data_IF_560699971725
#
_entry.id   IF_560699971725
#
_cell.length_a   1.000
_cell.length_b   1.000
_cell.length_c   1.000
_cell.angle_alpha   90.00
_cell.angle_beta   90.00
_cell.angle_gamma   90.00
#
_symmetry.space_group_name_H-M   'P 1'
#
loop_
_entity.id
_entity.type
_entity.pdbx_description
1 polymer ?
#
# COMPACT_ATOMS: atom_id res chain seq x y z
N UNK A 1 40.20 0.56 -9.60
CA UNK A 1 39.03 1.89 -9.40
C UNK A 1 38.87 1.59 -7.80
N UNK A 2 37.69 2.59 -6.98
CA UNK A 2 37.51 2.74 -5.95
C UNK A 2 36.65 1.91 -5.52
N UNK A 3 36.22 0.55 -4.69
CA UNK A 3 35.20 0.19 -4.46
C UNK A 3 33.48 1.18 -4.16
N UNK A 4 32.61 0.71 -5.18
CA UNK A 4 31.24 2.25 -4.72
C UNK A 4 30.72 1.06 -3.80
N UNK A 5 30.30 1.93 -2.75
CA UNK A 5 29.27 1.35 -1.67
C UNK A 5 27.64 2.32 -1.76
N UNK A 6 27.18 1.17 -1.50
CA UNK A 6 25.66 2.10 -1.30
C UNK A 6 25.21 1.83 0.23
N UNK A 7 24.34 2.38 1.37
CA UNK A 7 23.59 1.79 2.34
C UNK A 7 22.52 1.35 1.99
N UNK A 8 22.41 0.32 2.89
CA UNK A 8 21.30 -1.07 2.42
C UNK A 8 20.71 -0.63 4.17
N UNK A 9 18.64 -0.63 3.89
CA UNK A 9 17.88 -0.65 4.63
C UNK A 9 16.94 -2.19 4.79
N UNK A 10 16.42 -2.81 5.62
CA UNK A 10 15.16 -3.37 5.78
C UNK A 10 14.60 -2.52 6.25
N UNK A 11 13.08 -2.35 5.49
CA UNK A 11 12.14 -1.48 6.69
C UNK A 11 10.79 -2.69 6.66
N UNK A 12 10.39 -2.15 7.87
CA UNK A 12 8.73 -2.51 8.14
C UNK A 12 8.15 -1.34 8.00
N UNK A 13 7.19 -1.48 7.16
CA UNK A 13 6.06 0.17 7.56
C UNK A 13 4.70 -0.25 7.50
N UNK A 14 4.28 0.90 7.83
CA UNK A 14 2.65 0.52 8.27
C UNK A 14 3.04 0.23 9.82
N UNK A 15 3.92 -0.10 10.71
CA UNK A 15 4.00 -0.56 11.87
C UNK A 15 5.14 0.22 12.88
N UNK A 16 5.06 -0.28 14.34
CA UNK A 16 6.40 0.62 14.83
C UNK A 16 7.15 -0.66 15.52
N UNK A 17 6.65 -2.13 15.19
CA UNK A 17 7.06 -3.11 15.60
C UNK A 17 7.75 -4.04 14.27
N UNK A 18 8.93 -4.20 14.73
CA UNK A 18 9.95 -5.40 14.14
C UNK A 18 9.12 -6.43 13.36
N UNK A 19 8.97 -6.72 12.14
CA UNK A 19 8.39 -8.40 11.77
C UNK A 19 7.24 -8.57 11.34
N UNK A 20 7.03 -6.85 11.65
CA UNK A 20 5.03 -6.73 11.50
C UNK A 20 5.10 -5.85 10.41
N UNK A 21 3.97 -5.25 9.84
CA UNK A 21 3.66 -4.71 8.70
C UNK A 21 4.16 -5.05 7.47
N UNK A 22 4.50 -3.99 6.50
CA UNK A 22 4.98 -4.71 5.15
C UNK A 22 6.78 -4.04 4.85
N UNK A 23 7.20 -5.33 4.43
CA UNK A 23 8.68 -5.09 4.46
C UNK A 23 9.55 -4.43 2.95
N UNK A 24 9.94 -3.62 2.66
CA UNK A 24 10.66 -2.82 1.63
C UNK A 24 12.19 -2.68 2.39
N UNK A 25 13.02 -2.59 1.43
CA UNK A 25 14.19 -3.04 0.70
C UNK A 25 14.37 -1.23 0.58
N UNK A 26 15.71 -0.54 0.99
CA UNK A 26 15.70 0.95 1.40
C UNK A 26 17.49 1.07 0.46
N UNK A 27 17.31 1.11 -0.79
CA UNK A 27 19.28 1.96 -1.09
C UNK A 27 19.11 3.52 -1.00
N UNK A 28 20.05 3.86 -0.12
CA UNK A 28 20.52 5.04 -0.58
C UNK A 28 22.02 5.10 -1.07
N UNK A 29 22.79 6.52 -1.70
CA UNK A 29 23.53 6.39 -2.38
C UNK A 29 23.63 6.26 -3.66
N UNK A 30 22.54 5.86 -4.06
CA UNK A 30 22.01 4.98 -5.43
C UNK A 30 21.88 5.81 -7.04
N UNK A 31 22.71 6.85 -6.71
CA UNK A 31 22.86 7.68 -8.29
C UNK A 31 24.31 7.25 -8.95
N UNK A 32 25.02 6.58 -8.66
CA UNK A 32 26.46 5.87 -9.31
C UNK A 32 25.61 4.12 -9.95
N UNK A 33 24.25 3.50 -9.94
CA UNK A 33 24.22 2.37 -10.28
C UNK A 33 23.35 2.90 -11.25
N UNK A 34 23.68 1.68 -12.20
CA UNK A 34 22.95 1.41 -13.48
C UNK A 34 21.61 0.67 -13.35
N UNK A 35 20.60 0.39 -14.23
CA UNK A 35 19.44 0.52 -13.96
C UNK A 35 19.80 -1.24 -13.22
N UNK A 36 20.95 -2.42 -14.37
CA UNK A 36 21.15 -3.81 -14.34
C UNK A 36 21.73 -3.91 -12.49
N UNK A 37 22.35 -3.07 -12.45
CA UNK A 37 22.82 -2.66 -11.16
C UNK A 37 21.54 -3.39 -9.80
N UNK A 38 20.74 -2.00 -10.11
CA UNK A 38 19.56 -2.07 -9.01
C UNK A 38 18.67 -3.59 -9.27
N UNK A 39 18.72 -3.68 -10.69
CA UNK A 39 17.81 -4.77 -10.44
C UNK A 39 18.51 -6.12 -10.25
N UNK A 40 20.02 -6.07 -10.02
CA UNK A 40 20.91 -7.53 -10.02
C UNK A 40 20.57 -7.41 -8.25
N UNK A 41 20.59 -6.18 -7.50
CA UNK A 41 20.55 -5.92 -6.57
C UNK A 41 19.23 -6.44 -5.84
N UNK A 42 18.48 -5.53 -6.28
CA UNK A 42 16.83 -6.43 -6.19
C UNK A 42 16.67 -7.62 -6.02
N UNK A 43 17.33 -8.49 -7.13
CA UNK A 43 17.07 -9.48 -6.72
C UNK A 43 18.07 -10.51 -5.78
N UNK A 44 18.63 -10.13 -5.14
CA UNK A 44 19.78 -10.64 -4.44
C UNK A 44 19.24 -10.38 -3.27
N UNK A 45 18.40 -9.39 -2.64
CA UNK A 45 17.78 -9.03 -1.58
C UNK A 45 16.18 -10.26 -1.16
N UNK A 46 15.77 -10.57 -2.22
CA UNK A 46 15.07 -11.43 -2.14
C UNK A 46 13.49 -11.65 -2.66
N UNK A 47 12.56 -12.01 -2.44
CA UNK A 47 11.49 -11.49 -2.47
C UNK A 47 10.70 -9.90 -2.41
N UNK A 48 11.48 -9.10 -1.90
CA UNK A 48 10.80 -7.94 -1.07
C UNK A 48 11.43 -6.91 -2.08
N UNK A 49 10.75 -6.35 -2.10
CA UNK A 49 10.44 -4.93 -3.11
C UNK A 49 11.51 -3.70 -2.57
N UNK A 50 11.97 -3.43 -3.47
CA UNK A 50 13.32 -2.64 -3.19
C UNK A 50 12.54 -1.04 -3.66
N UNK A 51 13.44 -0.15 -2.97
CA UNK A 51 13.43 1.50 -3.41
C UNK A 51 15.09 2.13 -3.27
N UNK A 52 15.48 2.50 -4.41
CA UNK A 52 16.57 2.91 -5.03
C UNK A 52 16.56 4.52 -4.70
N UNK A 53 17.10 5.45 -3.85
CA UNK A 53 17.18 6.82 -3.77
C UNK A 53 18.18 7.33 -4.30
N UNK A 54 17.51 8.24 -5.77
CA UNK A 54 18.46 9.33 -6.65
C UNK A 54 18.66 10.64 -6.16
N UNK A 55 19.53 11.47 -5.65
CA UNK A 55 18.94 12.31 -5.86
C UNK A 55 18.73 13.55 -7.05
N UNK A 56 17.51 14.46 -7.02
CA UNK A 56 16.89 15.06 -8.09
C UNK A 56 17.85 15.74 -8.92
N UNK A 57 17.66 16.02 -10.12
CA UNK A 57 18.35 16.31 -11.33
C UNK A 57 16.94 17.91 -11.84
N UNK A 58 15.70 18.03 -11.63
CA UNK A 58 15.16 18.40 -11.61
C UNK A 58 14.78 19.62 -10.31
N UNK A 59 14.74 21.29 -10.42
CA UNK A 59 14.15 21.70 -9.40
C UNK A 59 12.94 22.31 -9.22
N UNK A 60 12.09 21.46 -10.13
CA UNK A 60 10.69 20.75 -9.87
C UNK A 60 10.54 19.37 -8.56
N UNK A 61 11.27 18.77 -8.42
CA UNK A 61 11.37 17.53 -7.87
C UNK A 61 12.45 17.50 -6.60
N UNK A 62 12.46 17.10 -5.11
CA UNK A 62 13.44 17.18 -4.18
C UNK A 62 14.14 15.61 -4.32
N UNK A 63 13.33 14.35 -4.84
CA UNK A 63 14.37 13.22 -5.30
C UNK A 63 13.66 12.61 -5.80
N UNK A 64 14.47 11.54 -6.22
CA UNK A 64 14.01 10.40 -7.37
C UNK A 64 14.22 9.02 -6.65
N UNK A 65 12.94 9.17 -6.58
CA UNK A 65 12.55 6.97 -6.49
C UNK A 65 12.59 6.28 -8.06
N UNK A 66 13.67 5.25 -7.47
CA UNK A 66 12.84 4.15 -8.64
C UNK A 66 13.11 2.46 -7.70
N UNK A 67 11.96 1.90 -7.83
CA UNK A 67 11.07 0.94 -7.59
C UNK A 67 11.74 -0.75 -8.39
N UNK A 68 12.03 -1.13 -7.47
CA UNK A 68 12.44 -2.98 -8.12
C UNK A 68 11.50 -3.77 -7.16
N UNK A 69 10.78 -4.60 -7.85
CA UNK A 69 10.50 -5.80 -7.40
C UNK A 69 11.53 -7.05 -8.41
N UNK A 70 11.57 -7.99 -7.51
CA UNK A 70 12.82 -8.72 -7.86
C UNK A 70 12.45 -9.35 -8.90
N UNK A 71 11.62 -9.03 -10.44
CA UNK A 71 11.26 -9.64 -11.33
C UNK A 71 11.75 -8.37 -12.87
N UNK A 72 11.55 -7.23 -12.10
CA UNK A 72 11.08 -5.90 -13.03
C UNK A 72 11.21 -4.50 -12.21
N UNK A 73 11.37 -3.47 -12.50
CA UNK A 73 11.24 -1.79 -12.13
C UNK A 73 10.23 -1.34 -12.34
N UNK A 74 9.25 -1.35 -11.51
CA UNK A 74 7.75 -0.68 -11.52
C UNK A 74 7.99 1.01 -11.12
N UNK A 75 6.47 1.30 -11.48
CA UNK A 75 6.44 2.69 -11.19
C UNK A 75 6.20 3.18 -10.05
N UNK A 76 5.96 2.62 -9.66
CA UNK A 76 5.54 3.20 -7.97
C UNK A 76 5.15 2.09 -6.85
N UNK A 77 5.59 1.90 -5.86
CA UNK A 77 5.48 1.44 -4.67
C UNK A 77 5.14 2.15 -3.31
N UNK A 78 3.97 1.89 -2.92
CA UNK A 78 3.50 3.53 -1.91
C UNK A 78 3.91 2.74 -0.31
N UNK A 79 4.23 1.94 -0.11
CA UNK A 79 4.99 0.46 1.69
C UNK A 79 6.27 1.40 0.81
N UNK A 80 7.46 1.20 -0.23
CA UNK A 80 8.48 1.15 -0.18
C UNK A 80 9.01 3.18 -0.22
N UNK A 81 7.90 3.45 -1.06
CA UNK A 81 7.75 5.39 -0.68
C UNK A 81 7.56 5.84 0.83
N UNK A 82 7.01 4.99 1.81
CA UNK A 82 7.21 5.42 3.44
C UNK A 82 8.44 4.68 3.68
N UNK A 83 8.59 3.81 3.63
CA UNK A 83 10.22 3.16 3.70
C UNK A 83 10.85 4.26 3.59
N UNK A 84 11.64 4.43 2.11
CA UNK A 84 12.41 5.45 1.71
C UNK A 84 12.66 6.74 2.34
N UNK A 85 11.35 7.41 2.54
CA UNK A 85 11.32 8.96 3.24
C UNK A 85 11.67 8.53 4.59
N UNK A 86 10.95 7.48 5.39
CA UNK A 86 11.66 7.42 6.64
C UNK A 86 13.34 6.89 6.78
N UNK A 87 13.54 6.29 6.21
CA UNK A 87 15.28 5.85 5.83
C UNK A 87 16.01 7.45 5.84
N UNK A 88 15.78 7.96 5.03
CA UNK A 88 15.85 9.36 4.62
C UNK A 88 16.00 10.49 5.69
N UNK A 89 14.68 10.14 6.72
CA UNK A 89 14.79 11.31 7.74
C UNK A 89 15.49 10.96 8.92
N UNK A 90 15.41 9.63 9.06
CA UNK A 90 16.44 8.97 10.17
C UNK A 90 18.03 8.72 9.76
N UNK A 91 18.55 8.72 8.46
CA UNK A 91 19.97 8.56 7.89
C UNK A 91 20.58 9.83 7.67
N UNK A 92 19.75 10.28 6.99
CA UNK A 92 20.40 12.00 6.40
C UNK A 92 19.89 12.84 7.44
N UNK A 93 18.70 13.02 8.07
CA UNK A 93 18.19 13.77 8.63
C UNK A 93 17.59 15.02 7.68
N UNK A 94 17.15 14.65 7.19
CA UNK A 94 16.28 15.29 6.17
C UNK A 94 15.52 15.75 6.71
N UNK A 95 15.00 17.53 6.50
CA UNK A 95 14.08 18.06 6.92
C UNK A 95 12.20 18.13 6.92
N UNK A 96 11.83 17.80 8.16
CA UNK A 96 9.97 17.66 7.90
C UNK A 96 9.61 18.36 7.11
N UNK A 97 8.53 17.86 6.35
CA UNK A 97 7.36 18.87 5.31
C UNK A 97 7.33 18.10 4.78
N UNK A 98 6.77 18.69 3.34
CA UNK A 98 6.35 18.29 2.20
C UNK A 98 7.91 18.00 1.10
N UNK A 99 7.90 17.06 0.53
CA UNK A 99 9.05 16.30 -0.30
C UNK A 99 7.78 16.05 -2.04
N UNK A 100 8.52 16.67 -2.78
CA UNK A 100 7.80 16.36 -4.61
C UNK A 100 8.81 15.50 -4.35
N UNK A 101 8.68 13.71 -4.52
CA UNK A 101 9.06 12.92 -5.23
C UNK A 101 8.77 12.41 -6.69
N UNK A 102 10.00 12.77 -7.93
CA UNK A 102 9.80 11.53 -8.82
C UNK A 102 9.73 10.30 -8.76
N UNK A 103 8.58 9.77 -9.93
CA UNK A 103 8.76 8.42 -9.69
C UNK A 103 8.18 8.33 -11.04
N UNK A 104 9.50 7.71 -11.91
CA UNK A 104 8.91 7.46 -12.92
C UNK A 104 8.83 8.83 -14.24
N UNK A 105 7.46 8.82 -14.45
CA UNK A 105 6.73 10.00 -15.04
C UNK A 105 6.49 11.28 -14.16
N UNK A 106 6.06 10.50 -13.03
CA UNK A 106 4.79 10.65 -12.21
C UNK A 106 5.66 11.64 -10.88
N UNK A 107 5.26 12.72 -10.35
CA UNK A 107 5.49 13.72 -9.35
C UNK A 107 4.45 13.31 -8.17
N UNK A 108 4.62 13.00 -7.44
CA UNK A 108 3.92 12.47 -5.72
C UNK A 108 4.24 13.27 -4.54
N UNK A 109 3.47 14.27 -3.99
CA UNK A 109 3.22 14.96 -2.52
C UNK A 109 3.56 14.14 -1.34
N UNK A 110 4.66 13.67 -1.13
CA UNK A 110 5.20 13.15 0.25
C UNK A 110 5.29 14.37 1.35
N UNK A 111 4.10 13.87 2.17
CA UNK A 111 4.54 14.70 3.78
C UNK A 111 5.64 13.41 4.76
N UNK A 112 6.58 14.36 5.68
CA UNK A 112 7.30 13.99 6.56
C UNK A 112 7.31 14.48 8.16
N UNK A 113 6.51 13.80 8.66
CA UNK A 113 6.43 14.45 10.06
C UNK A 113 6.84 13.99 11.42
N UNK A 114 6.27 14.31 12.75
CA UNK A 114 6.98 13.52 13.88
C UNK A 114 8.25 13.99 14.32
N UNK A 115 8.59 12.82 15.25
CA UNK A 115 10.00 13.42 15.83
C UNK A 115 10.72 11.89 15.61
N UNK A 116 12.12 11.45 14.92
CA UNK A 116 12.54 9.91 15.29
C UNK A 116 12.62 9.65 16.67
N UNK A 117 12.05 8.59 17.00
CA UNK A 117 12.24 7.36 15.76
C UNK A 117 10.63 7.28 15.09
N UNK A 118 9.74 8.03 16.06
CA UNK A 118 8.37 7.92 15.95
C UNK A 118 8.26 8.85 14.69
N UNK A 119 8.42 8.87 13.05
CA UNK A 119 8.40 9.68 12.57
C UNK A 119 6.98 9.23 11.58
N UNK A 120 6.26 10.23 10.84
CA UNK A 120 4.72 8.95 10.14
C UNK A 120 5.42 9.88 8.81
N UNK A 121 4.96 9.25 7.56
CA UNK A 121 5.29 9.66 6.24
C UNK A 121 4.01 9.57 5.72
N UNK A 122 3.13 10.09 5.17
CA UNK A 122 2.23 10.27 4.55
C UNK A 122 2.12 10.27 2.86
N UNK A 123 1.64 9.68 1.78
CA UNK A 123 1.35 10.62 0.60
C UNK A 123 0.41 10.42 0.18
N UNK A 124 0.78 11.58 -0.46
CA UNK A 124 -0.66 12.63 -0.97
C UNK A 124 -0.77 12.40 -2.63
N UNK A 125 -1.96 11.70 -2.92
CA UNK A 125 -2.77 11.42 -4.19
C UNK A 125 -3.75 11.17 -4.74
N UNK A 126 -3.86 11.82 -5.92
CA UNK A 126 -5.96 11.60 -6.70
C UNK A 126 -6.52 10.42 -6.29
N UNK A 127 -7.95 10.71 -6.04
CA UNK A 127 -8.56 9.66 -5.45
C UNK A 127 -8.71 8.37 -6.80
N UNK A 128 -9.14 7.13 -6.17
CA UNK A 128 -8.99 5.97 -6.90
C UNK A 128 -10.69 6.08 -7.98
N UNK A 129 -10.86 5.64 -9.17
CA UNK A 129 -12.09 5.64 -10.42
C UNK A 129 -12.65 4.28 -9.75
N UNK A 130 -13.81 4.90 -10.07
CA UNK A 130 -15.01 4.31 -9.43
C UNK A 130 -14.73 2.57 -11.17
N UNK A 131 -14.60 1.58 -10.63
CA UNK A 131 -14.58 0.65 -12.23
C UNK A 131 -16.45 -0.19 -12.11
N UNK A 132 -16.65 -1.04 -12.68
CA UNK A 132 -18.14 -1.65 -12.33
C UNK A 132 -18.20 -2.30 -11.31
N UNK A 133 -19.14 -2.68 -11.17
CA UNK A 133 -19.97 -3.37 -9.95
C UNK A 133 -19.79 -4.98 -10.93
N UNK A 134 -19.92 -5.94 -10.07
CA UNK A 134 -19.49 -7.36 -10.65
C UNK A 134 -20.89 -8.12 -10.51
N UNK A 135 -21.10 -8.44 -11.68
CA UNK A 135 -22.53 -8.77 -12.48
C UNK A 135 -22.57 -9.94 -11.19
N UNK A 136 -24.25 -10.38 -11.16
CA UNK A 136 -24.88 -11.27 -10.16
C UNK A 136 -23.98 -12.84 -10.46
N UNK A 137 -23.54 -12.94 -11.58
CA UNK A 137 -23.32 -14.41 -12.30
C UNK A 137 -22.01 -14.73 -11.74
N UNK A 138 -21.17 -13.43 -11.89
CA UNK A 138 -19.55 -13.50 -11.56
C UNK A 138 -19.43 -13.44 -9.73
N UNK A 139 -20.77 -12.76 -9.35
CA UNK A 139 -20.71 -12.50 -7.78
C UNK A 139 -20.16 -14.08 -7.05
N UNK A 140 -20.71 -15.36 -7.60
CA UNK A 140 -20.81 -16.53 -6.86
C UNK A 140 -19.72 -17.33 -6.86
N UNK A 141 -19.04 -16.93 -7.63
CA UNK A 141 -17.82 -17.60 -8.34
C UNK A 141 -16.60 -17.12 -7.17
N UNK A 142 -16.65 -15.42 -6.89
CA UNK A 142 -15.61 -15.44 -6.70
C UNK A 142 -15.69 -15.24 -4.97
N UNK A 143 -17.08 -15.38 -4.06
CA UNK A 143 -17.87 -16.21 -2.87
C UNK A 143 -17.28 -17.16 -2.85
N UNK A 144 -17.44 -18.23 -3.88
CA UNK A 144 -17.39 -19.91 -4.04
C UNK A 144 -15.40 -19.66 -3.66
N UNK A 145 -14.56 -19.15 -4.40
CA UNK A 145 -13.13 -18.68 -4.56
C UNK A 145 -12.64 -18.39 -3.19
N UNK A 146 -13.29 -17.81 -2.36
CA UNK A 146 -13.00 -16.79 -0.88
C UNK A 146 -13.57 -18.04 -0.12
N UNK A 147 -14.27 -19.03 -0.11
CA UNK A 147 -15.15 -20.05 0.56
C UNK A 147 -15.80 -19.26 1.32
N UNK A 148 -16.62 -18.28 1.18
CA UNK A 148 -17.78 -17.60 1.98
C UNK A 148 -19.48 -17.31 1.25
N UNK A 149 -20.83 -17.67 1.69
CA UNK A 149 -21.87 -17.18 1.35
C UNK A 149 -22.04 -15.98 0.89
N UNK A 150 -23.00 -15.39 0.12
CA UNK A 150 -23.74 -14.02 0.17
C UNK A 150 -24.35 -13.61 1.74
N UNK A 151 -24.49 -15.02 2.24
CA UNK A 151 -24.61 -14.42 4.03
C UNK A 151 -23.68 -13.46 4.70
N UNK A 152 -22.44 -13.88 3.95
CA UNK A 152 -21.60 -12.99 4.71
C UNK A 152 -21.26 -11.86 4.05
N UNK A 153 -22.03 -11.35 3.13
CA UNK A 153 -21.65 -9.99 2.54
C UNK A 153 -22.56 -8.61 3.32
N UNK A 154 -21.27 -7.57 3.39
CA UNK A 154 -22.65 -6.48 3.93
C UNK A 154 -23.23 -5.71 3.09
N UNK A 155 -24.83 -5.88 3.25
CA UNK A 155 -25.47 -5.40 2.59
C UNK A 155 -25.17 -3.48 1.60
N UNK A 156 -24.82 -2.74 2.93
CA UNK A 156 -24.17 -1.73 1.92
C UNK A 156 -23.20 -1.77 1.73
N UNK A 157 -22.17 -2.56 1.25
CA UNK A 157 -21.07 -2.56 0.44
C UNK A 157 -21.20 -3.62 -0.89
N UNK A 158 -21.55 -3.21 -1.59
CA UNK A 158 -21.50 -3.66 -2.94
C UNK A 158 -19.99 -4.45 -3.79
N UNK A 159 -19.96 -5.27 -4.42
CA UNK A 159 -18.86 -5.82 -4.55
C UNK A 159 -18.34 -4.60 -5.64
N UNK A 160 -17.39 -4.20 -5.82
CA UNK A 160 -17.30 -3.49 -6.97
C UNK A 160 -16.25 -3.41 -6.81
N UNK A 161 -15.21 -2.99 -8.14
CA UNK A 161 -13.95 -2.45 -8.74
C UNK A 161 -13.12 -1.19 -8.48
N UNK A 162 -12.14 -0.75 -7.83
CA UNK A 162 -11.81 0.27 -7.69
C UNK A 162 -10.18 0.65 -8.29
N UNK A 163 -10.08 1.47 -8.90
CA UNK A 163 -8.38 1.91 -9.92
C UNK A 163 -7.94 2.52 -9.75
N UNK A 164 -6.64 2.55 -9.12
CA UNK A 164 -5.63 3.47 -9.16
C UNK A 164 -4.50 3.03 -9.37
N UNK A 165 -3.95 3.04 -10.12
CA UNK A 165 -2.06 2.86 -10.85
C UNK A 165 -2.79 0.87 -10.74
N UNK A 166 -3.36 0.29 -10.30
CA UNK A 166 -3.48 -0.46 -10.48
C UNK A 166 -5.38 -0.96 -9.88
N UNK A 167 -5.89 -2.27 -9.86
CA UNK A 167 -7.10 -2.53 -9.66
C UNK A 167 -7.43 -3.55 -8.89
N UNK A 168 -8.76 -3.14 -7.50
CA UNK A 168 -8.97 -3.87 -6.97
C UNK A 168 -10.35 -4.23 -6.86
N UNK A 169 -10.86 -5.45 -6.84
CA UNK A 169 -12.30 -5.74 -6.49
C UNK A 169 -12.15 -5.80 -4.45
N UNK A 170 -13.08 -4.45 -4.08
CA UNK A 170 -13.46 -4.39 -2.82
C UNK A 170 -14.72 -5.29 -2.74
N UNK A 171 -14.91 -5.99 -1.41
CA UNK A 171 -15.64 -6.80 -1.07
C UNK A 171 -16.06 -6.79 0.40
N UNK A 172 -17.02 -6.07 1.10
CA UNK A 172 -17.62 -5.76 2.29
C UNK A 172 -17.93 -6.67 3.13
N UNK A 173 -17.67 -7.27 3.97
CA UNK A 173 -18.01 -8.31 4.95
C UNK A 173 -18.81 -7.92 6.07
N UNK A 174 -20.05 -8.50 6.59
CA UNK A 174 -20.59 -8.52 7.72
C UNK A 174 -20.08 -7.66 9.04
N UNK A 175 -18.51 -8.66 9.44
CA UNK A 175 -17.98 -8.42 10.36
C UNK A 175 -16.50 -9.38 10.56
N UNK A 176 -15.72 -8.56 10.88
CA UNK A 176 -14.27 -8.92 11.48
C UNK A 176 -14.08 -10.17 11.50
N UNK A 177 -14.74 -11.22 12.28
CA UNK A 177 -14.82 -12.44 12.43
C UNK A 177 -15.16 -13.49 11.12
N UNK A 178 -15.75 -13.08 10.12
CA UNK A 178 -15.89 -13.38 9.06
C UNK A 178 -14.48 -13.53 8.27
N UNK A 179 -13.84 -12.69 8.35
CA UNK A 179 -12.38 -12.67 7.96
C UNK A 179 -11.42 -13.66 8.17
N UNK A 180 -11.69 -14.44 9.47
CA UNK A 180 -11.24 -15.44 9.54
C UNK A 180 -11.44 -16.80 9.01
N UNK A 181 -12.71 -16.87 9.02
CA UNK A 181 -13.09 -17.28 7.92
C UNK A 181 -13.03 -18.30 6.37
N UNK A 182 -12.18 -17.07 5.89
CA UNK A 182 -11.92 -17.03 4.50
C UNK A 182 -10.92 -18.70 4.22
N UNK A 183 -11.42 -18.91 3.14
CA UNK A 183 -10.38 -20.24 2.95
C UNK A 183 -10.01 -19.77 0.98
N UNK A 184 -9.45 -18.91 1.25
CA UNK A 184 -9.08 -18.32 -0.67
C UNK A 184 -8.39 -19.50 -1.07
N UNK A 185 -8.96 -19.75 -2.70
CA UNK A 185 -8.51 -20.74 -3.15
C UNK A 185 -7.65 -19.79 -4.54
N UNK A 186 -6.50 -20.31 -4.36
CA UNK A 186 -5.45 -19.03 -5.35
C UNK A 186 -5.78 -19.13 -6.64
N UNK A 187 -5.77 -20.35 -6.43
CA UNK A 187 -5.98 -20.80 -8.56
C UNK A 187 -7.32 -20.62 -8.86
N UNK A 188 -8.27 -20.53 -8.18
CA UNK A 188 -9.46 -19.87 -8.55
C UNK A 188 -9.63 -18.23 -8.40
N UNK A 189 -8.92 -17.72 -7.57
CA UNK A 189 -8.75 -16.38 -7.66
C UNK A 189 -8.18 -16.05 -8.87
N UNK A 190 -7.28 -16.25 -9.31
CA UNK A 190 -6.17 -16.06 -9.84
C UNK A 190 -6.92 -16.16 -11.50
N UNK A 191 -7.97 -17.11 -11.59
CA UNK A 191 -8.56 -17.63 -12.93
C UNK A 191 -9.52 -16.50 -13.29
N UNK A 192 -10.31 -15.68 -11.71
CA UNK A 192 -11.22 -15.13 -12.21
C UNK A 192 -10.72 -13.29 -12.08
N UNK A 193 -9.09 -12.92 -12.06
CA UNK A 193 -8.77 -11.96 -11.94
C UNK A 193 -9.31 -11.21 -13.27
N UNK A 194 -8.87 -12.09 -14.52
CA UNK A 194 -9.30 -11.11 -15.96
C UNK A 194 -11.31 -11.59 -15.97
N UNK A 195 -11.74 -12.24 -15.37
CA UNK A 195 -12.86 -12.20 -15.81
C UNK A 195 -13.55 -10.59 -14.74
N UNK A 196 -13.28 -10.23 -13.71
CA UNK A 196 -13.68 -9.66 -12.86
C UNK A 196 -13.31 -8.09 -13.26
N UNK A 197 -12.08 -7.83 -14.11
CA UNK A 197 -11.39 -7.02 -14.59
C UNK A 197 -10.35 -6.09 -13.20
N UNK A 198 -10.22 -6.81 -11.97
CA UNK A 198 -9.09 -6.34 -11.09
C UNK A 198 -7.99 -7.20 -10.68
N UNK A 199 -6.67 -6.21 -10.46
CA UNK A 199 -4.91 -7.22 -10.19
C UNK A 199 -5.01 -8.20 -8.72
N UNK A 200 -6.58 -7.56 -7.99
CA UNK A 200 -6.29 -8.21 -6.47
C UNK A 200 -7.94 -8.20 -6.03
N UNK A 201 -8.09 -9.06 -4.61
CA UNK A 201 -9.37 -9.06 -3.96
C UNK A 201 -8.86 -8.48 -2.63
N UNK A 202 -9.24 -7.12 -2.45
CA UNK A 202 -9.42 -6.67 -0.89
C UNK A 202 -10.64 -6.80 -0.56
N UNK A 203 -10.00 -7.75 0.52
CA UNK A 203 -12.12 -8.15 1.24
C UNK A 203 -11.67 -6.80 2.81
N UNK A 204 -12.88 -7.01 3.30
CA UNK A 204 -12.82 -6.07 4.38
C UNK A 204 -13.96 -6.07 4.94
N UNK A 205 -13.81 -5.76 6.41
CA UNK A 205 -15.04 -5.57 7.57
C UNK A 205 -14.67 -3.94 7.84
N UNK A 206 -15.97 -3.80 8.43
CA UNK A 206 -15.90 -2.24 9.17
C UNK A 206 -15.66 -2.82 10.37
N UNK A 207 -15.59 -1.88 11.06
CA UNK A 207 -15.00 -2.08 12.66
C UNK A 207 -15.32 -0.72 13.67
N UNK A 208 -14.59 -0.60 14.85
CA UNK A 208 -14.04 0.61 14.97
C UNK A 208 -13.41 0.62 16.43
N UNK A 209 -12.43 1.38 16.50
CA UNK A 209 -11.19 1.31 17.22
C UNK A 209 -11.97 3.22 18.34
N UNK A 210 -12.38 2.18 19.76
CA UNK A 210 -13.25 2.94 20.22
C UNK A 210 -14.50 4.07 19.85
N UNK A 211 -14.17 5.28 19.42
CA UNK A 211 -15.39 5.74 18.84
C UNK A 211 -14.91 6.21 17.26
N UNK A 212 -13.76 6.10 16.88
CA UNK A 212 -13.19 6.14 15.59
C UNK A 212 -13.69 5.08 14.65
N UNK A 213 -13.99 5.49 13.37
CA UNK A 213 -14.06 4.40 12.25
C UNK A 213 -12.95 3.66 11.94
N UNK A 214 -12.87 2.09 11.57
CA UNK A 214 -12.06 1.28 11.36
C UNK A 214 -12.26 0.13 10.63
N UNK A 215 -11.56 -0.79 9.94
CA UNK A 215 -11.32 -1.58 9.20
C UNK A 215 -10.75 -2.60 9.14
N UNK A 216 -11.13 -4.00 9.50
CA UNK A 216 -10.03 -5.45 9.73
C UNK A 216 -9.68 -5.61 7.68
N UNK A 217 -8.67 -6.27 7.20
CA UNK A 217 -8.51 -6.94 5.85
C UNK A 217 -8.11 -7.83 5.39
N UNK A 218 -7.83 -7.95 4.04
CA UNK A 218 -7.13 -9.19 3.97
C UNK A 218 -7.32 -9.33 2.21
N UNK A 219 -5.84 -9.02 2.11
CA UNK A 219 -5.24 -8.50 0.25
C UNK A 219 -5.15 -10.13 -0.16
N UNK A 220 -5.80 -10.05 -1.59
CA UNK A 220 -5.25 -11.54 -2.05
C UNK A 220 -4.81 -10.78 -3.51
N UNK A 221 -3.31 -11.45 -3.96
CA UNK A 221 -2.85 -10.80 -5.25
C UNK A 221 -2.24 -11.96 -6.26
N UNK A 222 -2.85 -13.68 -6.62
CA UNK A 222 -1.92 -14.32 -6.59
C UNK A 222 -1.65 -14.64 -8.37
N UNK A 223 -2.73 -13.67 -8.98
CA UNK A 223 -1.77 -12.86 -10.58
C UNK A 223 -0.37 -12.55 -10.64
N UNK A 224 0.28 -11.54 -9.57
CA UNK A 224 1.91 -11.53 -9.47
C UNK A 224 2.74 -12.06 -7.93
N UNK A 225 1.86 -13.49 -7.84
CA UNK A 225 2.74 -14.29 -7.14
C UNK A 225 2.63 -14.03 -6.02
N UNK A 226 1.89 -13.05 -5.55
CA UNK A 226 1.94 -12.57 -3.73
C UNK A 226 0.25 -13.41 -3.29
N UNK A 227 0.33 -14.65 -2.34
CA UNK A 227 -0.82 -15.08 -2.14
C UNK A 227 -1.75 -14.53 -1.52
N UNK A 228 -1.15 -13.60 -0.18
CA UNK A 228 -1.62 -12.58 1.14
C UNK A 228 -0.85 -11.35 0.84
N UNK A 229 -0.65 -10.19 1.03
CA UNK A 229 0.44 -8.94 0.61
C UNK A 229 -0.24 -8.19 2.70
N UNK A 230 1.09 -8.58 2.93
CA UNK A 230 0.52 -8.16 4.44
C UNK A 230 -0.04 -6.63 4.71
N UNK A 231 -0.02 -5.96 3.95
CA UNK A 231 -0.23 -4.33 4.20
C UNK A 231 -0.21 -3.31 3.11
N UNK A 232 -1.41 -2.93 2.47
CA UNK A 232 -1.23 -2.32 1.18
C UNK A 232 -2.16 -1.12 0.87
N UNK A 233 -1.72 -0.33 1.56
CA UNK A 233 -1.62 1.22 1.55
C UNK A 233 -2.99 1.65 0.37
N UNK A 234 -2.43 1.32 -0.57
CA UNK A 234 -2.79 2.02 -2.09
C UNK A 234 -4.74 1.09 -2.03
N UNK A 235 -4.60 -0.43 -1.67
CA UNK A 235 -6.04 -0.62 -1.48
C UNK A 235 -6.54 0.05 -0.04
N UNK A 236 -6.39 0.46 0.72
CA UNK A 236 -7.02 1.38 1.94
C UNK A 236 -7.07 2.70 1.31
N UNK A 237 -6.46 3.50 0.76
CA UNK A 237 -6.79 4.37 -0.23
C UNK A 237 -8.02 4.42 -1.14
N UNK A 238 -8.14 3.20 -1.69
CA UNK A 238 -9.50 2.68 -2.74
C UNK A 238 -10.44 2.41 -1.74
N UNK A 239 -10.62 1.57 -0.53
CA UNK A 239 -11.62 1.52 0.34
C UNK A 239 -11.95 3.41 0.74
N UNK A 240 -11.17 4.16 1.08
CA UNK A 240 -11.68 5.06 2.08
C UNK A 240 -12.28 5.95 0.72
N UNK A 241 -12.17 5.87 -0.44
CA UNK A 241 -12.77 6.63 -1.64
C UNK A 241 -14.41 6.00 -1.98
N UNK A 242 -14.24 4.99 -1.42
CA UNK A 242 -15.37 3.86 -1.51
C UNK A 242 -16.55 4.04 -0.74
N UNK A 243 -16.04 4.02 1.28
CA UNK A 243 -16.04 4.33 1.98
C UNK A 243 -17.38 5.46 1.89
N UNK A 244 -16.85 6.64 1.72
CA UNK A 244 -16.94 7.86 1.26
C UNK A 244 -18.10 8.20 0.61
N UNK A 245 -17.92 7.62 -0.70
CA UNK A 245 -18.79 7.43 -1.49
C UNK A 245 -20.36 6.25 -1.31
N UNK A 246 -20.61 5.47 -1.24
CA UNK A 246 -21.12 4.98 -0.50
C UNK A 246 -22.29 5.24 0.84
N UNK A 247 -21.51 6.35 1.58
CA UNK A 247 -22.39 6.65 3.16
C UNK A 247 -21.82 5.75 3.57
N UNK A 248 -20.62 5.08 3.58
CA UNK A 248 -20.12 4.19 5.23
C UNK A 248 -19.16 4.82 5.99
N UNK A 249 -18.83 6.34 5.66
CA UNK A 249 -17.66 6.87 6.29
C UNK A 249 -18.44 8.27 6.23
N UNK A 250 -18.74 9.33 6.55
CA UNK A 250 -18.80 10.71 7.17
C UNK A 250 -17.44 11.89 6.88
N UNK A 251 -17.76 12.88 6.17
CA UNK A 251 -16.86 13.67 6.12
C UNK A 251 -17.14 14.75 7.32
N UNK A 252 -16.21 15.27 8.15
CA UNK A 252 -16.57 16.03 9.20
C UNK A 252 -15.03 16.99 8.74
N UNK A 253 -15.75 18.41 8.21
CA UNK A 253 -14.96 19.93 7.84
C UNK A 253 -14.41 19.45 6.53
N UNK A 254 -14.99 18.52 5.92
CA UNK A 254 -14.40 18.34 3.96
C UNK A 254 -13.37 17.34 4.14
N UNK A 255 -13.20 16.41 5.80
CA UNK A 255 -12.57 15.54 5.70
C UNK A 255 -12.88 14.10 6.24
N UNK A 256 -12.86 13.26 5.42
CA UNK A 256 -13.14 11.48 6.01
C UNK A 256 -12.12 10.57 6.49
N UNK A 257 -11.96 10.35 7.54
CA UNK A 257 -10.92 9.82 8.49
C UNK A 257 -11.46 7.96 9.02
N UNK A 258 -10.54 7.22 8.50
CA UNK A 258 -10.31 5.97 9.12
C UNK A 258 -8.87 5.65 9.38
N UNK A 259 -9.12 4.59 10.51
CA UNK A 259 -7.87 3.30 10.25
C UNK A 259 -8.01 2.19 10.14
N UNK A 260 -6.93 1.49 9.00
CA UNK A 260 -7.43 0.48 8.68
C UNK A 260 -6.32 -0.73 9.08
N UNK A 261 -6.66 -1.84 9.05
CA UNK A 261 -5.74 -2.43 9.89
C UNK A 261 -5.78 -4.29 9.15
N UNK A 262 -5.04 -4.63 8.78
CA UNK A 262 -4.30 -5.65 7.87
C UNK A 262 -2.92 -6.73 8.34
N UNK A 263 -2.96 -7.35 7.58
CA UNK A 263 -1.97 -9.02 7.74
C UNK A 263 -1.65 -9.42 9.34
N UNK A 264 -2.64 -9.21 9.81
CA UNK A 264 -2.71 -10.63 11.27
C UNK A 264 -2.83 -11.63 11.10
N UNK A 265 -3.01 -12.32 9.67
CA UNK A 265 -3.25 -13.50 8.92
C UNK A 265 -1.89 -13.74 8.23
N UNK A 266 -1.17 -13.04 8.48
CA UNK A 266 0.69 -13.30 8.26
C UNK A 266 1.46 -13.07 8.92
N UNK A 267 0.77 -12.94 10.00
CA UNK A 267 1.73 -12.81 11.00
C UNK A 267 2.73 -11.92 10.94
N UNK A 268 1.80 -10.66 9.89
CA UNK A 268 2.43 -9.26 9.65
C UNK A 268 1.93 -8.41 10.15
N UNK A 269 1.32 -8.39 11.32
CA UNK A 269 -0.14 -6.96 11.83
C UNK A 269 0.52 -5.84 11.16
N UNK A 270 -0.36 -4.63 10.46
CA UNK A 270 0.39 -3.27 10.21
C UNK A 270 -1.44 -2.27 10.05
N UNK A 271 -1.07 -1.08 10.25
CA UNK A 271 -1.96 -0.34 10.45
C UNK A 271 -1.96 1.22 9.64
N UNK A 272 -3.03 1.45 8.46
CA UNK A 272 -2.66 2.42 7.52
C UNK A 272 -3.86 3.09 7.69
N UNK A 273 -3.34 4.69 8.10
CA UNK A 273 -4.59 5.86 8.56
C UNK A 273 -4.68 6.45 6.87
N UNK A 274 -6.23 6.64 6.75
CA UNK A 274 -6.42 6.98 5.48
C UNK A 274 -7.04 8.37 5.71
N UNK A 275 -6.81 9.81 4.98
CA UNK A 275 -7.28 10.63 5.42
C UNK A 275 -8.27 11.02 3.92
N UNK A 276 -9.23 11.14 3.51
CA UNK A 276 -9.70 11.64 2.24
C UNK A 276 -10.14 12.64 2.51
N UNK A 277 -9.91 13.71 1.18
CA UNK A 277 -10.51 15.17 1.57
C UNK A 277 -11.86 15.09 0.52
N UNK A 278 -12.50 15.71 0.89
CA UNK A 278 -13.86 15.78 0.18
C UNK A 278 -14.80 16.94 -0.37
N UNK A 279 -15.42 16.87 -0.88
CA UNK A 279 -16.69 17.75 -1.09
C UNK A 279 -17.85 17.01 -1.50
N UNK A 280 -18.85 17.33 -0.41
CA UNK A 280 -20.04 16.60 -0.03
C UNK A 280 -18.95 14.69 0.33
N UNK A 281 -20.15 13.77 -0.89
CA UNK A 281 -19.34 12.56 -1.41
C UNK A 281 -18.56 12.46 -2.29
N UNK A 282 -17.78 13.13 -2.57
CA UNK A 282 -16.72 13.33 -4.03
C UNK A 282 -15.32 13.68 -3.42
N UNK A 283 -14.58 12.98 -3.28
CA UNK A 283 -13.35 12.30 -2.68
C UNK A 283 -12.13 13.82 -3.78
N UNK A 284 -11.54 14.84 -3.41
CA UNK A 284 -11.09 15.19 -4.26
C UNK A 284 -9.16 14.96 -3.97
N UNK A 285 -8.91 14.65 -3.06
CA UNK A 285 -7.58 14.14 -2.77
C UNK A 285 -7.89 12.63 -1.64
N UNK A 286 -6.75 11.86 -1.58
CA UNK A 286 -6.56 11.00 -0.77
C UNK A 286 -4.80 10.86 0.00
N UNK A 287 -5.01 10.78 1.12
CA UNK A 287 -3.79 10.77 1.82
C UNK A 287 -3.85 9.41 2.44
N UNK A 288 -2.29 8.51 2.17
CA UNK A 288 -1.94 7.33 3.11
C UNK A 288 -1.03 7.20 3.92
N UNK A 289 -1.51 7.46 5.26
CA UNK A 289 -0.11 7.45 5.97
C UNK A 289 0.03 6.36 6.65
N UNK A 290 1.15 5.82 7.39
CA UNK A 290 1.86 5.30 8.25
C UNK A 290 3.17 5.10 9.00
N UNK A 291 3.55 5.01 9.66
CA UNK A 291 4.73 4.20 10.87
C UNK A 291 5.64 3.87 9.77
N UNK A 292 7.22 3.59 10.29
CA UNK A 292 7.81 2.66 9.52
C UNK A 292 8.74 2.68 11.04
N UNK A 293 9.62 1.23 11.13
CA UNK A 293 10.76 0.74 11.76
C UNK A 293 12.19 -0.01 10.81
N UNK A 294 13.24 0.68 11.07
CA UNK A 294 14.40 -0.12 10.48
C UNK A 294 14.65 -1.49 11.48
N UNK A 295 14.72 -2.93 10.50
CA UNK A 295 14.81 -3.92 11.25
C UNK A 295 16.44 -4.13 10.76
N UNK A 296 17.21 -3.64 9.83
CA UNK A 296 18.45 -4.32 9.18
C UNK A 296 19.35 -2.57 8.95
N UNK A 297 20.44 -2.19 9.22
CA UNK A 297 21.05 -1.26 8.64
C UNK A 297 22.18 -2.18 7.80
N UNK A 298 23.28 -2.30 6.70
CA UNK A 298 24.19 -2.29 6.11
C UNK A 298 24.79 -1.77 5.06
N UNK A 299 25.74 -2.44 4.29
CA UNK A 299 26.40 -1.60 3.11
C UNK A 299 26.62 -2.59 2.40
N UNK A 300 26.12 -2.24 1.09
CA UNK A 300 26.73 -3.19 -0.02
C UNK A 300 28.07 -2.61 -0.78
N UNK A 301 29.38 -2.97 -1.54
CA UNK A 301 29.88 -3.10 -1.89
C UNK A 301 30.00 -3.40 -3.57
N UNK A 302 30.41 -2.73 -4.52
CA UNK A 302 29.85 -2.55 -5.72
C UNK A 302 31.20 -3.13 -7.06
#
# INVERSE_FOLDING_TARGET
>A
MAERKCRLFLVDTFTRERFCGNPAVVVLDAESLTEQEMGRIAREVGSIESAFVIASDSPDTDVDLRFFSPRREVEFLGHATIAAHYVRAIADGIPRGKVRQKSGSAVVEVAVSGRAPALRVAIHQSPATFGPLVPDERRGLVLDALGISSASLHPACPMQVMSKANSRLLIGLQSPETLESLQPRMDALMSLTPHVGADGFFVFALSSDGDSPSTEARMFRPVIGVPEDPVSGNAHGMLGVYLLHHGLLSADDGQARFVGHQGRFVDRPGTVEVTVTASGKRATEVAVAGDAVIVLQSEISL
#
